data_IF_314477976474
#
_entry.id   IF_314477976474
#
_cell.length_a   1.000
_cell.length_b   1.000
_cell.length_c   1.000
_cell.angle_alpha   90.00
_cell.angle_beta   90.00
_cell.angle_gamma   90.00
#
_symmetry.space_group_name_H-M   'P 1'
#
loop_
_entity.id
_entity.type
_entity.pdbx_description
1 polymer ?
#
# COMPACT_ATOMS: atom_id res chain seq x y z
N UNK A 1 -44.06 -29.81 7.32
CA UNK A 1 -42.63 -30.17 6.57
C UNK A 1 -42.41 -31.10 8.62
N UNK A 2 -41.69 -32.20 8.37
CA UNK A 2 -41.02 -32.63 9.41
C UNK A 2 -39.61 -32.01 9.77
N UNK A 3 -39.43 -32.66 11.20
CA UNK A 3 -38.04 -31.48 12.14
C UNK A 3 -37.18 -32.06 11.10
N UNK A 4 -36.85 -33.36 10.29
CA UNK A 4 -35.94 -33.38 9.57
C UNK A 4 -35.64 -32.34 8.30
N UNK A 5 -36.60 -32.10 7.37
CA UNK A 5 -36.71 -31.01 6.51
C UNK A 5 -36.33 -29.62 6.78
N UNK A 6 -36.84 -29.14 8.39
CA UNK A 6 -36.55 -28.11 8.86
C UNK A 6 -34.81 -27.76 9.15
N UNK A 7 -34.50 -29.14 9.33
CA UNK A 7 -32.93 -28.97 9.64
C UNK A 7 -31.92 -28.66 8.41
N UNK A 8 -32.85 -29.14 7.09
CA UNK A 8 -31.61 -28.83 6.06
C UNK A 8 -32.10 -27.05 5.71
N UNK A 9 -33.11 -26.70 5.93
CA UNK A 9 -33.32 -25.09 5.73
C UNK A 9 -32.53 -24.41 6.75
N UNK A 10 -32.64 -24.67 8.05
CA UNK A 10 -31.69 -23.87 9.19
C UNK A 10 -30.11 -24.84 9.28
N UNK A 11 -29.95 -25.60 8.34
CA UNK A 11 -28.34 -26.01 7.95
C UNK A 11 -28.08 -24.64 6.99
N UNK A 12 -29.02 -24.79 5.71
CA UNK A 12 -28.61 -23.46 5.12
C UNK A 12 -28.31 -22.13 5.20
N UNK A 13 -29.50 -21.55 6.03
CA UNK A 13 -29.42 -20.92 6.92
C UNK A 13 -27.92 -20.42 8.06
N UNK A 14 -27.45 -21.05 8.40
CA UNK A 14 -25.96 -20.93 8.41
C UNK A 14 -24.92 -20.42 7.97
N UNK A 15 -25.22 -21.11 6.49
CA UNK A 15 -24.16 -20.62 5.61
C UNK A 15 -25.02 -19.98 4.80
N UNK A 16 -26.14 -18.84 4.76
CA UNK A 16 -26.50 -18.10 4.29
C UNK A 16 -27.33 -18.47 2.97
N UNK A 17 -27.72 -19.21 2.77
CA UNK A 17 -28.17 -20.45 1.28
C UNK A 17 -29.66 -20.34 1.38
N UNK A 18 -30.30 -19.75 2.44
CA UNK A 18 -31.92 -19.97 2.38
C UNK A 18 -32.45 -19.11 1.61
N UNK A 19 -33.27 -19.02 1.06
CA UNK A 19 -34.29 -18.32 0.58
C UNK A 19 -35.22 -17.19 1.82
N UNK A 20 -35.61 -16.49 1.31
CA UNK A 20 -36.83 -15.77 2.10
C UNK A 20 -37.68 -16.53 2.60
N UNK A 21 -38.59 -17.21 2.21
CA UNK A 21 -39.30 -17.81 1.94
C UNK A 21 -39.32 -18.59 3.37
N UNK A 22 -38.02 -19.71 2.88
CA UNK A 22 -37.48 -20.70 3.89
C UNK A 22 -37.27 -20.19 4.88
N UNK A 23 -36.77 -18.93 5.04
CA UNK A 23 -36.02 -18.44 6.22
C UNK A 23 -37.57 -17.75 7.11
N UNK A 24 -38.40 -17.58 6.59
CA UNK A 24 -39.86 -17.26 7.36
C UNK A 24 -40.64 -18.70 8.27
N UNK A 25 -40.64 -19.47 7.17
CA UNK A 25 -40.88 -20.52 7.66
C UNK A 25 -40.23 -21.28 8.36
N UNK A 26 -38.63 -20.91 8.82
CA UNK A 26 -37.72 -21.59 9.43
C UNK A 26 -37.89 -20.55 11.07
N UNK A 27 -38.05 -19.31 11.04
CA UNK A 27 -38.54 -18.57 11.90
C UNK A 27 -39.92 -19.39 12.69
N UNK A 28 -40.79 -19.70 11.82
CA UNK A 28 -42.47 -19.74 12.33
C UNK A 28 -42.18 -21.44 12.89
N UNK A 29 -41.87 -22.34 12.44
CA UNK A 29 -41.00 -23.97 12.79
C UNK A 29 -40.31 -23.42 14.34
N UNK A 30 -39.45 -22.31 14.28
CA UNK A 30 -38.52 -22.52 15.60
C UNK A 30 -39.35 -22.16 16.67
N UNK A 31 -40.59 -21.21 16.66
CA UNK A 31 -41.21 -20.90 17.39
C UNK A 31 -41.86 -22.39 18.37
N UNK A 32 -42.03 -23.31 17.58
CA UNK A 32 -43.10 -24.11 17.76
C UNK A 32 -42.33 -25.45 18.42
N UNK A 33 -40.73 -25.48 17.96
CA UNK A 33 -40.20 -26.45 18.42
C UNK A 33 -38.89 -26.44 19.16
N UNK A 34 -38.96 -26.88 20.49
CA UNK A 34 -37.63 -27.15 20.96
C UNK A 34 -36.59 -27.88 21.13
N UNK A 35 -36.84 -28.79 19.85
CA UNK A 35 -36.32 -29.88 19.85
C UNK A 35 -34.94 -28.91 18.18
N UNK A 36 -35.94 -28.02 17.75
CA UNK A 36 -35.02 -27.51 16.61
C UNK A 36 -34.39 -26.48 17.24
N UNK A 37 -34.53 -25.74 17.82
CA UNK A 37 -33.65 -24.73 18.49
C UNK A 37 -32.93 -25.13 19.44
N UNK A 38 -33.01 -26.36 19.98
CA UNK A 38 -31.54 -26.83 20.26
C UNK A 38 -30.29 -27.37 19.52
N UNK A 39 -31.02 -27.77 18.56
CA UNK A 39 -30.07 -28.41 17.10
C UNK A 39 -29.85 -27.39 16.69
N UNK A 40 -30.27 -26.15 16.33
CA UNK A 40 -29.38 -24.98 15.74
C UNK A 40 -28.30 -24.08 16.54
N UNK A 41 -28.72 -23.92 18.00
CA UNK A 41 -27.97 -23.68 18.72
C UNK A 41 -26.27 -24.83 18.94
N UNK A 42 -26.79 -25.75 18.46
CA UNK A 42 -25.35 -27.06 18.57
C UNK A 42 -24.53 -26.93 17.58
N UNK A 43 -25.52 -26.51 15.97
CA UNK A 43 -25.23 -26.51 14.81
C UNK A 43 -24.16 -25.25 14.32
N UNK A 44 -24.66 -24.57 15.16
CA UNK A 44 -24.08 -22.54 15.63
C UNK A 44 -22.96 -22.73 15.98
N UNK A 45 -22.53 -23.71 16.97
CA UNK A 45 -21.41 -23.92 17.92
C UNK A 45 -20.57 -24.44 17.37
N UNK A 46 -20.73 -25.61 16.61
CA UNK A 46 -20.01 -26.32 15.76
C UNK A 46 -19.47 -25.85 14.49
N UNK A 47 -20.10 -25.13 13.34
CA UNK A 47 -19.69 -24.11 12.84
C UNK A 47 -18.87 -22.97 13.44
N UNK A 48 -19.06 -22.17 14.25
CA UNK A 48 -18.00 -21.33 14.56
C UNK A 48 -16.72 -22.08 15.12
N UNK A 49 -16.63 -23.42 15.63
CA UNK A 49 -15.86 -23.58 15.99
C UNK A 49 -14.37 -24.08 14.92
N UNK A 50 -15.15 -24.02 13.83
CA UNK A 50 -15.12 -25.06 12.78
C UNK A 50 -14.35 -23.27 11.52
N UNK A 51 -15.06 -22.20 11.76
CA UNK A 51 -14.76 -20.98 11.27
C UNK A 51 -13.71 -20.75 12.16
N UNK A 52 -13.58 -20.56 13.45
CA UNK A 52 -12.61 -20.45 13.96
C UNK A 52 -11.08 -21.19 14.51
N UNK A 53 -10.86 -22.33 14.06
CA UNK A 53 -10.06 -23.66 14.07
C UNK A 53 -8.80 -22.77 13.53
N UNK A 54 -7.76 -22.53 14.49
CA UNK A 54 -6.20 -21.70 13.84
C UNK A 54 -6.21 -22.76 12.58
N UNK A 55 -5.91 -22.62 11.62
CA UNK A 55 -5.43 -22.77 10.98
C UNK A 55 -3.91 -23.70 10.81
N UNK A 56 -4.27 -25.42 11.02
CA UNK A 56 -2.10 -25.93 11.28
C UNK A 56 -1.63 -25.53 9.95
N UNK A 57 -0.70 -25.20 10.40
CA UNK A 57 0.76 -24.72 9.66
C UNK A 57 0.74 -25.82 8.83
N UNK A 58 -0.26 -25.93 7.38
CA UNK A 58 0.81 -26.03 6.26
C UNK A 58 1.77 -25.52 5.42
N UNK A 59 2.28 -26.60 4.26
CA UNK A 59 3.60 -25.78 3.62
C UNK A 59 2.93 -24.10 3.22
N UNK A 60 3.25 -23.13 3.38
CA UNK A 60 3.12 -22.15 2.46
C UNK A 60 3.17 -22.57 0.87
N UNK A 61 1.79 -21.83 0.53
CA UNK A 61 1.65 -22.50 -1.02
C UNK A 61 1.27 -21.03 -1.66
N UNK A 62 1.51 -20.27 -1.06
CA UNK A 62 1.42 -18.82 -1.50
C UNK A 62 1.94 -18.17 -2.59
N UNK A 63 3.18 -18.55 -2.90
CA UNK A 63 3.72 -18.19 -3.86
C UNK A 63 3.45 -19.31 -5.28
N UNK A 64 3.36 -20.74 -5.12
CA UNK A 64 2.84 -21.73 -6.06
C UNK A 64 1.04 -21.27 -6.48
N UNK A 65 0.52 -20.40 -5.18
CA UNK A 65 -0.55 -20.01 -6.26
C UNK A 65 -1.24 -19.12 -6.95
N UNK A 66 -0.10 -18.08 -6.56
CA UNK A 66 0.41 -16.55 -6.78
C UNK A 66 0.91 -16.76 -8.18
N UNK A 67 1.82 -17.81 -8.88
CA UNK A 67 2.26 -18.23 -9.69
C UNK A 67 1.33 -18.68 -10.81
N UNK A 68 0.63 -19.45 -10.22
CA UNK A 68 -0.55 -20.34 -11.07
C UNK A 68 -1.85 -19.57 -11.58
N UNK A 69 -1.61 -17.76 -11.23
CA UNK A 69 -2.36 -17.30 -11.22
C UNK A 69 -1.74 -16.23 -12.95
N UNK A 70 -2.63 -16.39 -13.65
CA UNK A 70 -2.13 -15.72 -15.41
C UNK A 70 -2.13 -14.04 -14.85
N UNK A 71 -0.97 -13.85 -14.48
CA UNK A 71 -0.75 -12.15 -14.71
C UNK A 71 -1.62 -11.82 -15.70
N UNK A 72 -2.24 -10.65 -16.22
CA UNK A 72 -2.70 -9.96 -17.15
C UNK A 72 -1.72 -9.64 -18.23
N UNK A 73 -1.21 -9.70 -19.64
CA UNK A 73 0.01 -9.08 -20.06
C UNK A 73 -0.19 -7.54 -19.66
N UNK A 74 -0.77 -6.94 -19.58
CA UNK A 74 -0.91 -5.62 -19.52
C UNK A 74 -0.28 -5.09 -18.20
N UNK A 75 -0.73 -6.18 -16.16
CA UNK A 75 -0.36 -5.75 -15.25
C UNK A 75 1.48 -5.93 -15.36
N UNK A 76 1.91 -6.79 -16.09
CA UNK A 76 3.37 -6.99 -16.17
C UNK A 76 4.32 -5.99 -16.46
N UNK A 77 3.54 -5.79 -17.81
CA UNK A 77 3.75 -4.26 -18.44
C UNK A 77 4.02 -3.31 -17.78
N UNK A 78 3.08 -2.72 -16.85
CA UNK A 78 3.05 -1.90 -15.48
C UNK A 78 3.82 -2.05 -14.67
N UNK A 79 3.94 -2.94 -14.46
CA UNK A 79 5.67 -3.36 -13.06
C UNK A 79 6.11 -3.32 -13.41
N UNK A 80 7.27 -3.51 -14.92
CA UNK A 80 8.14 -3.41 -15.30
C UNK A 80 8.62 -1.88 -15.34
N UNK A 81 7.61 -1.06 -15.97
CA UNK A 81 7.79 0.41 -16.48
C UNK A 81 7.68 0.98 -15.14
N UNK A 82 7.05 0.64 -14.14
CA UNK A 82 6.61 1.39 -13.04
C UNK A 82 8.51 1.27 -12.11
N UNK A 83 8.79 0.10 -12.53
CA UNK A 83 10.27 -0.43 -11.80
C UNK A 83 11.27 0.16 -12.83
N UNK A 84 11.09 0.05 -13.97
CA UNK A 84 12.22 1.37 -15.11
C UNK A 84 12.28 2.58 -14.52
N UNK A 85 11.34 3.52 -14.09
CA UNK A 85 10.86 4.82 -13.89
C UNK A 85 11.76 4.73 -12.43
N UNK A 86 11.57 3.72 -11.62
CA UNK A 86 11.77 3.90 -10.33
C UNK A 86 13.73 4.04 -10.32
N UNK A 87 14.72 3.22 -11.10
CA UNK A 87 15.66 3.00 -11.49
C UNK A 87 16.35 4.22 -12.02
N UNK A 88 15.71 4.64 -13.02
CA UNK A 88 16.37 5.79 -14.19
C UNK A 88 15.94 6.91 -12.79
N UNK A 89 15.09 7.00 -11.92
CA UNK A 89 14.48 8.53 -11.44
C UNK A 89 15.86 8.39 -9.88
N UNK A 90 15.94 6.92 -9.57
CA UNK A 90 17.36 6.55 -8.52
C UNK A 90 18.52 7.13 -9.23
N UNK A 91 18.89 6.37 -10.26
CA UNK A 91 20.09 6.97 -11.15
C UNK A 91 20.25 8.32 -11.42
N UNK A 92 19.45 9.16 -11.81
CA UNK A 92 18.97 10.94 -12.09
C UNK A 92 19.38 11.40 -10.52
N UNK A 93 18.86 10.83 -9.27
CA UNK A 93 18.70 11.65 -8.23
C UNK A 93 20.58 10.93 -7.93
N UNK A 94 20.93 9.94 -8.08
CA UNK A 94 22.54 9.77 -7.83
C UNK A 94 22.98 10.90 -8.26
N UNK A 95 23.30 11.19 -9.39
CA UNK A 95 23.99 11.38 -10.18
C UNK A 95 24.01 13.18 -9.86
N UNK A 96 22.93 13.75 -9.54
CA UNK A 96 22.65 14.99 -9.12
C UNK A 96 23.14 15.02 -7.32
N UNK A 97 23.28 14.31 -6.64
CA UNK A 97 24.02 14.28 -5.69
C UNK A 97 25.26 14.29 -5.80
N UNK A 98 25.97 13.63 -6.68
CA UNK A 98 27.22 13.54 -7.09
C UNK A 98 28.15 14.77 -7.50
N UNK A 99 26.82 15.78 -8.35
CA UNK A 99 27.41 16.90 -8.88
C UNK A 99 27.49 17.99 -8.03
N UNK A 100 26.21 17.89 -7.11
CA UNK A 100 25.81 19.12 -6.26
C UNK A 100 27.02 18.59 -5.03
N UNK A 101 27.99 17.26 -4.65
CA UNK A 101 28.85 17.06 -3.97
C UNK A 101 30.48 17.41 -4.67
N UNK A 102 30.42 17.26 -5.82
CA UNK A 102 31.64 17.70 -6.46
C UNK A 102 32.11 19.24 -6.78
N UNK A 103 30.43 19.74 -6.68
CA UNK A 103 30.61 21.26 -6.64
C UNK A 103 30.82 22.34 -5.24
N UNK A 104 30.59 21.52 -4.48
CA UNK A 104 30.98 21.63 -3.05
C UNK A 104 32.57 21.45 -2.77
N UNK A 105 32.74 20.42 -3.20
CA UNK A 105 34.62 19.84 -2.85
C UNK A 105 35.00 20.96 -3.28
N UNK A 106 34.94 21.21 -4.95
CA UNK A 106 35.80 21.64 -5.86
C UNK A 106 35.74 23.39 -5.12
N UNK A 107 34.96 23.74 -4.41
CA UNK A 107 35.21 25.15 -4.21
C UNK A 107 35.95 25.13 -2.65
N UNK A 108 36.03 24.46 -2.11
CA UNK A 108 36.84 24.37 -0.75
C UNK A 108 38.58 23.95 -1.45
N UNK A 109 38.68 23.69 -2.84
CA UNK A 109 40.06 23.19 -3.03
C UNK A 109 40.44 24.54 -4.42
N UNK A 110 39.53 25.39 -4.72
CA UNK A 110 39.99 26.38 -5.47
C UNK A 110 40.63 27.73 -4.91
N UNK A 111 41.95 27.97 -6.03
CA UNK A 111 42.59 29.31 -5.02
C UNK A 111 41.84 30.90 -4.83
N UNK A 112 42.30 30.97 -3.91
CA UNK A 112 41.74 32.10 -3.10
C UNK A 112 42.66 33.40 -3.98
N UNK A 113 41.73 33.51 -5.40
CA UNK A 113 41.64 34.93 -6.52
C UNK A 113 41.16 35.68 -5.49
N UNK A 114 40.95 36.64 -4.69
CA UNK A 114 40.69 38.43 -4.40
C UNK A 114 40.57 38.94 -5.58
N UNK A 115 39.67 38.88 -6.27
CA UNK A 115 39.28 39.88 -7.49
C UNK A 115 38.12 40.07 -7.54
N UNK A 116 37.31 41.07 -7.20
CA UNK A 116 36.45 41.98 -7.11
C UNK A 116 34.71 40.97 -6.63
N UNK A 117 34.42 41.22 -5.63
CA UNK A 117 33.25 41.16 -4.70
C UNK A 117 32.90 39.73 -4.75
N UNK A 118 33.46 38.97 -3.62
CA UNK A 118 33.65 37.69 -2.96
C UNK A 118 32.12 37.28 -3.03
N UNK A 119 31.57 37.11 -1.83
CA UNK A 119 30.53 37.71 -1.02
C UNK A 119 28.95 36.80 -1.60
N UNK A 120 28.93 37.79 -2.87
CA UNK A 120 27.42 37.24 -3.80
C UNK A 120 27.58 35.82 -4.97
N UNK A 121 28.90 35.90 -5.58
CA UNK A 121 29.02 34.98 -6.13
C UNK A 121 29.37 33.54 -5.49
N UNK A 122 30.43 33.78 -4.23
CA UNK A 122 30.21 32.55 -3.25
C UNK A 122 29.16 31.98 -2.86
N UNK A 123 28.18 32.81 -2.03
CA UNK A 123 26.83 32.68 -1.61
C UNK A 123 25.80 31.91 -3.03
N UNK A 124 25.46 31.97 -3.63
CA UNK A 124 24.96 31.58 -4.74
C UNK A 124 25.45 30.23 -4.90
N UNK A 125 26.71 29.72 -5.38
CA UNK A 125 27.07 28.66 -5.94
C UNK A 125 27.01 27.60 -4.68
N UNK A 126 27.11 27.88 -3.22
CA UNK A 126 26.65 26.98 -2.53
C UNK A 126 25.56 26.48 -2.52
N UNK A 127 24.44 27.79 -2.38
CA UNK A 127 23.09 27.63 -2.70
C UNK A 127 22.60 26.35 -4.05
N UNK A 128 23.18 26.66 -5.34
CA UNK A 128 22.82 26.12 -5.70
C UNK A 128 23.43 24.66 -5.91
N UNK A 129 24.51 24.40 -5.50
CA UNK A 129 24.91 23.43 -4.79
C UNK A 129 24.15 22.67 -3.92
N UNK A 130 23.58 22.88 -2.68
CA UNK A 130 22.81 22.38 -1.95
C UNK A 130 21.26 22.03 -2.50
N UNK A 131 21.07 22.64 -3.29
CA UNK A 131 19.85 23.02 -4.05
C UNK A 131 19.64 21.45 -4.62
N UNK A 132 20.97 21.18 -5.50
CA UNK A 132 20.78 20.12 -6.61
C UNK A 132 21.49 18.65 -5.54
N UNK A 133 21.97 18.36 -4.67
CA UNK A 133 21.54 17.75 -3.39
C UNK A 133 20.54 17.25 -3.13
N UNK A 134 19.67 18.29 -1.90
CA UNK A 134 18.63 18.31 -1.83
C UNK A 134 17.67 17.83 -2.58
N UNK A 135 17.49 18.45 -4.14
CA UNK A 135 16.59 17.83 -5.53
C UNK A 135 16.99 16.02 -5.78
N UNK A 136 18.09 15.41 -5.25
CA UNK A 136 18.73 14.55 -5.88
C UNK A 136 18.19 13.76 -4.67
N UNK A 137 18.46 14.25 -3.77
CA UNK A 137 18.06 13.23 -2.16
C UNK A 137 16.43 13.13 -2.47
N UNK A 138 15.96 14.13 -2.39
CA UNK A 138 14.31 14.11 -2.83
C UNK A 138 13.79 12.94 -4.14
N UNK A 139 14.64 12.77 -5.22
CA UNK A 139 14.35 11.83 -5.89
C UNK A 139 14.55 10.46 -5.48
N UNK A 140 16.06 10.16 -4.66
CA UNK A 140 16.18 8.57 -4.60
C UNK A 140 15.48 8.58 -3.36
N UNK A 141 14.52 9.48 -2.02
CA UNK A 141 13.75 9.04 -1.67
C UNK A 141 12.97 8.53 -2.21
N UNK A 142 12.02 9.18 -3.64
CA UNK A 142 10.69 8.99 -4.08
C UNK A 142 11.02 7.56 -4.92
N UNK A 143 12.37 7.23 -5.32
CA UNK A 143 12.57 6.01 -6.31
C UNK A 143 12.56 4.91 -5.21
N UNK A 144 13.08 5.16 -3.80
CA UNK A 144 12.82 3.98 -2.40
C UNK A 144 11.40 3.85 -1.96
N UNK A 145 10.23 4.96 -1.90
CA UNK A 145 9.44 4.47 -2.13
C UNK A 145 8.33 3.84 -2.72
N UNK A 146 7.43 2.92 -2.35
CA UNK A 146 6.05 1.76 -3.10
C UNK A 146 5.18 3.09 -2.88
N UNK A 147 5.00 4.13 -2.21
CA UNK A 147 3.68 5.27 -2.07
C UNK A 147 4.16 5.81 -3.36
N UNK A 148 2.92 6.48 -3.81
CA UNK A 148 3.10 7.75 -4.55
C UNK A 148 3.45 8.90 -3.94
N UNK A 149 3.89 9.83 -4.67
CA UNK A 149 4.56 10.96 -4.32
C UNK A 149 3.72 12.33 -4.34
N UNK A 150 2.54 12.34 -3.68
CA UNK A 150 1.50 13.44 -3.40
C UNK A 150 2.29 14.17 -2.77
N UNK A 151 2.88 14.62 -1.60
CA UNK A 151 3.54 16.02 -1.25
C UNK A 151 4.70 16.37 -2.08
N UNK A 152 5.35 15.80 -2.79
CA UNK A 152 6.50 15.95 -3.84
C UNK A 152 6.24 16.80 -4.75
N UNK A 153 5.16 16.39 -5.53
CA UNK A 153 4.93 17.14 -6.91
C UNK A 153 4.05 18.34 -7.26
N UNK A 154 3.46 18.98 -6.16
CA UNK A 154 3.56 20.80 -5.81
C UNK A 154 4.66 21.28 -5.56
N UNK A 155 5.55 21.02 -5.15
CA UNK A 155 6.51 22.02 -4.60
C UNK A 155 7.80 21.23 -5.74
N UNK A 156 7.66 20.27 -6.53
CA UNK A 156 8.71 20.70 -7.78
C UNK A 156 8.13 21.00 -8.72
N UNK A 157 6.62 21.20 -8.79
CA UNK A 157 6.40 21.47 -9.90
C UNK A 157 6.46 23.17 -9.89
N UNK A 158 6.08 23.74 -8.88
CA UNK A 158 6.53 25.13 -8.63
C UNK A 158 8.08 25.69 -8.84
N UNK A 159 8.73 24.88 -8.30
CA UNK A 159 10.30 24.80 -8.58
C UNK A 159 10.76 24.82 -10.15
N UNK A 160 10.26 24.30 -10.52
CA UNK A 160 10.78 23.69 -12.43
C UNK A 160 9.63 24.67 -13.17
N UNK A 161 8.49 25.38 -12.59
CA UNK A 161 8.35 26.31 -13.41
C UNK A 161 8.75 27.90 -13.78
N UNK A 162 9.23 27.72 -12.25
CA UNK A 162 9.73 28.92 -11.80
C UNK A 162 11.58 29.02 -12.71
N UNK A 163 12.02 27.61 -12.70
CA UNK A 163 13.39 27.46 -13.05
C UNK A 163 13.20 27.36 -14.50
N UNK A 164 12.09 27.11 -15.57
CA UNK A 164 11.94 26.64 -16.57
C UNK A 164 11.93 28.70 -17.09
N UNK A 165 11.31 29.69 -16.25
CA UNK A 165 10.71 30.51 -17.01
C UNK A 165 12.24 31.73 -16.87
N UNK A 166 12.94 31.47 -15.64
CA UNK A 166 14.08 31.75 -15.43
C UNK A 166 15.35 31.26 -16.75
N UNK A 167 14.66 30.06 -16.75
CA UNK A 167 16.06 29.72 -17.89
C UNK A 167 15.58 30.36 -19.42
N UNK A 168 14.27 30.78 -20.16
CA UNK A 168 13.79 31.27 -21.16
C UNK A 168 14.93 32.35 -20.86
N UNK A 169 14.31 33.24 -19.86
CA UNK A 169 15.25 34.79 -19.86
C UNK A 169 16.63 34.44 -19.94
N UNK A 170 17.33 33.62 -19.15
CA UNK A 170 18.85 33.51 -19.36
C UNK A 170 18.73 33.38 -21.03
N UNK A 171 17.87 32.51 -21.69
CA UNK A 171 18.61 32.15 -23.12
C UNK A 171 18.47 33.80 -23.99
N UNK A 172 17.26 34.08 -23.58
CA UNK A 172 16.88 35.82 -24.69
C UNK A 172 17.68 36.43 -23.93
N UNK A 173 18.49 36.76 -23.06
CA UNK A 173 19.62 37.63 -22.62
C UNK A 173 20.84 37.17 -23.10
N UNK A 174 21.10 35.83 -23.82
CA UNK A 174 22.18 35.32 -24.40
C UNK A 174 23.19 35.01 -22.80
N UNK A 175 22.66 34.67 -21.74
CA UNK A 175 23.56 34.50 -21.20
C UNK A 175 23.50 33.21 -20.10
N UNK A 176 23.65 32.29 -21.69
CA UNK A 176 23.82 30.61 -21.48
C UNK A 176 24.82 30.14 -20.73
N UNK A 177 24.75 29.28 -19.93
CA UNK A 177 25.82 28.43 -19.18
C UNK A 177 25.27 27.55 -19.23
N UNK A 178 26.29 26.39 -20.22
CA UNK A 178 26.23 25.38 -20.64
C UNK A 178 26.30 23.87 -19.52
N UNK A 179 27.31 23.97 -18.23
CA UNK A 179 27.08 23.47 -17.47
C UNK A 179 25.74 23.50 -16.49
N UNK A 180 25.44 24.67 -16.45
CA UNK A 180 23.84 24.53 -16.29
C UNK A 180 22.54 24.77 -16.57
N UNK A 181 22.18 24.43 -18.09
CA UNK A 181 21.86 23.79 -18.75
C UNK A 181 21.98 22.45 -18.77
N UNK A 182 22.27 21.90 -18.12
CA UNK A 182 22.99 20.28 -18.40
C UNK A 182 22.60 19.76 -17.06
N UNK A 183 22.71 20.62 -16.23
CA UNK A 183 21.82 20.11 -14.60
C UNK A 183 20.35 20.17 -14.79
N UNK A 184 19.80 21.55 -15.34
CA UNK A 184 18.79 21.95 -15.15
C UNK A 184 18.14 20.39 -16.33
N UNK A 185 18.56 19.89 -17.22
CA UNK A 185 18.03 18.70 -17.49
C UNK A 185 17.69 17.59 -16.91
N UNK A 186 18.75 17.26 -15.94
CA UNK A 186 18.33 16.07 -15.11
C UNK A 186 17.64 16.60 -14.47
N UNK A 187 16.81 17.96 -13.96
CA UNK A 187 15.78 17.87 -12.67
C UNK A 187 14.72 17.82 -13.62
N UNK A 188 14.72 18.26 -14.76
CA UNK A 188 13.38 18.37 -15.58
C UNK A 188 12.86 16.76 -15.90
N UNK A 189 14.23 15.89 -16.40
CA UNK A 189 13.82 14.75 -16.59
C UNK A 189 13.22 13.75 -15.61
N UNK A 190 13.71 14.06 -14.12
CA UNK A 190 13.35 13.48 -12.82
C UNK A 190 12.36 14.12 -12.35
N UNK A 191 11.83 15.19 -12.88
CA UNK A 191 10.56 15.97 -12.33
C UNK A 191 9.03 15.31 -13.20
N UNK A 192 9.97 14.80 -14.30
CA UNK A 192 8.58 14.13 -15.71
C UNK A 192 8.85 12.42 -15.76
N UNK A 193 9.55 12.13 -15.10
CA UNK A 193 9.37 10.73 -14.33
C UNK A 193 8.69 10.60 -12.58
N UNK A 194 8.75 11.85 -12.13
CA UNK A 194 7.97 12.08 -10.79
C UNK A 194 6.47 12.18 -11.15
N UNK A 195 6.21 13.20 -11.87
CA UNK A 195 4.64 12.77 -12.41
C UNK A 195 4.40 11.94 -13.52
N UNK A 196 4.72 10.94 -13.86
CA UNK A 196 4.61 9.69 -14.75
C UNK A 196 4.37 9.06 -13.73
N UNK A 197 4.90 8.84 -12.52
CA UNK A 197 4.59 7.97 -11.34
C UNK A 197 2.95 8.08 -10.97
N UNK A 198 3.08 9.59 -10.62
CA UNK A 198 1.58 9.78 -10.13
C UNK A 198 0.76 9.54 -10.63
N UNK A 199 0.77 9.23 -11.88
CA UNK A 199 -0.79 9.12 -12.66
C UNK A 199 -1.39 7.63 -12.33
N UNK A 200 -2.88 7.87 -12.34
CA UNK A 200 -3.26 6.46 -11.70
C UNK A 200 -3.02 5.36 -12.54
N UNK A 201 -2.92 5.32 -13.93
CA UNK A 201 -2.49 3.63 -15.11
C UNK A 201 -1.44 3.28 -14.64
N UNK A 202 -0.08 3.95 -13.83
CA UNK A 202 1.38 3.28 -13.79
C UNK A 202 1.58 3.04 -12.07
N UNK A 203 -0.01 2.79 -11.31
CA UNK A 203 -0.25 2.18 -10.44
C UNK A 203 -0.43 0.53 -9.89
N UNK A 204 0.37 -0.26 -9.59
CA UNK A 204 0.26 -1.55 -8.78
C UNK A 204 -0.33 -1.91 -8.01
N UNK A 205 -1.69 -2.16 -8.90
CA UNK A 205 -2.55 -2.22 -7.73
C UNK A 205 -4.01 -1.24 -7.68
N UNK A 206 -4.24 -0.53 -8.53
CA UNK A 206 -5.58 0.37 -8.49
C UNK A 206 -6.58 -1.09 -8.42
N UNK A 207 -7.52 -0.67 -7.30
CA UNK A 207 -8.47 -1.96 -7.56
C UNK A 207 -9.04 -2.06 -8.33
N UNK A 208 -9.12 -3.10 -9.21
CA UNK A 208 -10.14 -3.65 -10.00
C UNK A 208 -11.46 -2.97 -9.91
N UNK A 209 -11.68 -1.95 -10.88
CA UNK A 209 -13.31 -1.61 -10.59
C UNK A 209 -13.93 -3.29 -11.15
N UNK A 210 -14.10 -3.78 -10.75
CA UNK A 210 -15.70 -5.04 -10.83
C UNK A 210 -16.43 -3.46 -9.78
N UNK A 211 -17.30 -3.33 -11.15
CA UNK A 211 -18.27 -2.61 -10.49
C UNK A 211 -19.23 -3.61 -9.51
N UNK A 212 -19.04 -3.55 -8.21
CA UNK A 212 -19.87 -4.15 -7.39
C UNK A 212 -20.47 -2.68 -7.06
N UNK A 213 -22.72 -3.13 -7.14
CA UNK A 213 -22.93 -2.18 -6.85
C UNK A 213 -22.75 -1.53 -5.73
N UNK A 214 -22.87 -0.79 -5.12
CA UNK A 214 -22.76 0.19 -3.63
C UNK A 214 -23.73 -0.12 -3.43
N UNK A 215 -23.59 -0.80 -1.90
CA UNK A 215 -24.05 -1.24 -0.69
C UNK A 215 -22.96 -1.00 0.32
N UNK A 216 -23.12 0.54 0.90
CA UNK A 216 -22.69 0.71 2.00
C UNK A 216 -22.57 -0.15 3.43
N UNK A 217 -22.14 -1.48 3.54
CA UNK A 217 -22.02 -2.07 4.39
C UNK A 217 -21.11 -1.55 5.46
N UNK A 218 -21.30 -0.37 6.08
CA UNK A 218 -19.94 -0.18 7.08
C UNK A 218 -21.09 0.78 8.00
N UNK A 219 -21.82 0.21 8.79
CA UNK A 219 -22.30 1.55 10.19
C UNK A 219 -20.91 1.05 11.33
N UNK A 220 -20.29 1.41 11.82
CA UNK A 220 -20.11 1.61 13.74
C UNK A 220 -21.45 2.16 14.26
N UNK A 221 -21.75 1.21 14.61
CA UNK A 221 -22.64 1.61 16.06
C UNK A 221 -21.68 2.42 17.03
N UNK A 222 -21.69 3.86 16.82
CA UNK A 222 -20.58 4.76 18.45
C UNK A 222 -21.87 4.20 19.35
N UNK A 223 -21.14 2.93 19.86
CA UNK A 223 -21.83 2.97 21.23
C UNK A 223 -20.56 2.86 22.46
N UNK A 224 -20.75 3.64 23.50
CA UNK A 224 -19.46 3.90 24.22
C UNK A 224 -18.65 2.65 25.16
N UNK A 225 -17.89 3.41 25.27
CA UNK A 225 -16.37 2.44 25.58
C UNK A 225 -16.98 1.67 27.07
N UNK A 226 -17.28 0.60 26.96
CA UNK A 226 -17.52 -0.05 27.76
C UNK A 226 -16.44 -0.59 28.59
N UNK A 227 -15.81 -0.87 29.98
CA UNK A 227 -14.56 -1.20 30.09
C UNK A 227 -14.69 -2.84 30.09
N UNK A 228 -13.06 -2.87 29.16
CA UNK A 228 -12.71 -4.74 29.07
C UNK A 228 -13.40 -5.75 30.31
N UNK A 229 -14.16 -6.11 30.92
CA UNK A 229 -14.03 -7.69 31.45
C UNK A 229 -13.00 -7.95 31.44
N UNK A 230 -12.56 -8.59 32.71
CA UNK A 230 -11.13 -9.13 32.92
C UNK A 230 -11.75 -11.43 32.55
N UNK A 231 -11.24 -11.49 31.99
CA UNK A 231 -11.31 -12.73 31.61
C UNK A 231 -10.93 -13.56 32.55
N UNK A 232 -11.86 -14.35 33.62
CA UNK A 232 -11.86 -15.38 34.79
C UNK A 232 -12.05 -16.68 33.88
N UNK A 233 -11.06 -17.45 33.92
CA UNK A 233 -11.46 -18.87 33.46
C UNK A 233 -11.68 -19.94 34.89
N UNK A 234 -13.08 -19.92 34.74
CA UNK A 234 -13.64 -21.05 35.81
C UNK A 234 -13.55 -22.17 35.37
N UNK A 235 -12.73 -23.03 36.11
CA UNK A 235 -12.63 -24.64 36.04
C UNK A 235 -13.79 -25.26 35.03
N UNK A 236 -13.61 -25.57 33.99
CA UNK A 236 -14.87 -26.61 33.22
C UNK A 236 -15.66 -27.75 34.90
N UNK A 237 -16.72 -27.23 34.87
CA UNK A 237 -17.57 -28.35 35.66
C UNK A 237 -18.14 -30.26 35.37
N UNK A 238 -17.33 -30.61 34.21
CA UNK A 238 -17.57 -31.84 33.56
C UNK A 238 -16.54 -32.20 33.60
N UNK A 239 -16.28 -34.00 34.22
CA UNK A 239 -15.51 -34.64 34.12
C UNK A 239 -14.98 -35.12 32.82
N UNK A 240 -14.43 -34.62 32.04
CA UNK A 240 -14.24 -35.06 30.46
C UNK A 240 -13.15 -34.35 29.73
N UNK A 241 -12.18 -34.33 30.40
CA UNK A 241 -10.66 -34.26 29.31
C UNK A 241 -10.93 -35.59 28.86
N UNK A 242 -10.51 -35.33 27.24
CA UNK A 242 -10.14 -36.55 26.33
C UNK A 242 -8.28 -36.66 26.61
N UNK A 243 -8.61 -37.84 27.43
CA UNK A 243 -6.73 -38.00 27.57
C UNK A 243 -6.07 -38.38 25.96
N UNK A 244 -6.01 -38.08 25.03
CA UNK A 244 -4.72 -38.83 24.40
C UNK A 244 -3.94 -39.62 24.46
N UNK A 245 -3.83 -40.65 24.07
CA UNK A 245 -3.24 -41.83 24.96
C UNK A 245 -2.28 -42.20 23.44
N UNK A 246 -0.73 -41.34 23.60
CA UNK A 246 -0.31 -41.53 22.60
C UNK A 246 0.08 -43.01 22.02
N UNK A 247 -0.18 -43.59 21.07
CA UNK A 247 0.20 -44.90 20.61
C UNK A 247 1.46 -44.60 20.02
N UNK A 248 2.63 -45.07 20.65
CA UNK A 248 4.23 -45.32 19.94
C UNK A 248 3.41 -46.41 19.14
N UNK A 249 4.21 -45.93 17.97
CA UNK A 249 4.38 -47.25 16.85
C UNK A 249 5.58 -47.62 17.15
N UNK A 250 5.76 -49.29 17.04
CA UNK A 250 7.16 -50.34 16.92
C UNK A 250 7.45 -49.78 15.50
#
# INVERSE_FOLDING_TARGET
MGCEQWREVLSAHLDGQESPDERAGAEEHLAGCDGCRVWLDQAAAVTRRARMSVHVAGPDLTDLVLGALPAPPARRWRERVASSLRVALGLIGAVQVVLGLVQVGRSAAGPHVHAAGPLASGHLWHEAAAWNVAVGAGFLFVAARRTPPTGLVPMLSAFVATLVLLSVNDLATGRVDTSRLVSHAFLLAGYAIVVAMSRPGLRPGGPSSRVRPDVPRWRIPAEDEAPTPGLRLLPSPHPGTARHRGRTAA
#
